data_IF_164444923795
#
_entry.id   IF_164444923795
#
_cell.length_a   1.000
_cell.length_b   1.000
_cell.length_c   1.000
_cell.angle_alpha   90.00
_cell.angle_beta   90.00
_cell.angle_gamma   90.00
#
_symmetry.space_group_name_H-M   'P 1'
#
loop_
_entity.id
_entity.type
_entity.pdbx_description
1 polymer ?
#
# COMPACT_ATOMS: atom_id res chain seq x y z
N UNK A 1 10.83 2.34 -22.95
CA UNK A 1 9.97 2.54 -22.14
C UNK A 1 10.64 2.34 -21.10
N UNK A 2 10.69 2.00 -21.06
CA UNK A 2 10.19 1.75 -20.46
C UNK A 2 10.62 1.28 -19.53
N UNK A 3 10.03 1.05 -19.76
CA UNK A 3 9.72 1.51 -18.75
C UNK A 3 9.93 0.21 -18.37
N UNK A 4 9.73 -0.06 -18.82
CA UNK A 4 10.17 -0.73 -17.95
C UNK A 4 10.17 -0.71 -17.53
N UNK A 5 11.03 -0.53 -17.36
CA UNK A 5 11.22 -0.48 -16.19
C UNK A 5 10.31 -0.20 -14.80
N UNK A 6 10.61 0.62 -15.14
CA UNK A 6 9.52 0.90 -14.18
C UNK A 6 8.40 -0.56 -13.68
N UNK A 7 9.11 -0.53 -13.55
CA UNK A 7 8.21 -2.42 -13.29
C UNK A 7 6.95 -1.87 -12.69
N UNK A 8 7.59 -0.93 -12.05
CA UNK A 8 6.75 -0.66 -10.86
C UNK A 8 5.18 0.05 -10.64
N UNK A 9 4.09 -0.66 -11.34
CA UNK A 9 3.43 0.22 -11.35
C UNK A 9 2.55 0.85 -10.18
N UNK A 10 3.02 0.61 -9.19
CA UNK A 10 2.47 1.37 -8.29
C UNK A 10 2.94 2.32 -8.12
N UNK A 11 2.08 3.18 -7.42
CA UNK A 11 2.20 4.81 -6.70
C UNK A 11 2.10 4.84 -5.24
N UNK A 12 2.43 5.65 -4.98
CA UNK A 12 1.85 5.90 -3.15
C UNK A 12 0.93 6.75 -3.23
N UNK A 13 0.06 5.94 -2.30
CA UNK A 13 -1.22 6.30 -1.74
C UNK A 13 -1.14 6.21 -0.58
N UNK A 14 -2.14 7.63 -0.04
CA UNK A 14 -2.87 7.96 1.45
C UNK A 14 -3.74 6.44 1.50
N UNK A 15 -3.49 6.20 3.11
CA UNK A 15 -4.35 5.18 3.48
C UNK A 15 -5.72 4.70 3.59
N UNK A 16 -6.13 5.95 3.31
CA UNK A 16 -7.67 6.16 2.74
C UNK A 16 -8.22 5.86 1.49
N UNK A 17 -7.22 6.14 0.82
CA UNK A 17 -7.15 5.83 -1.04
C UNK A 17 -7.29 4.40 -0.75
N UNK A 18 -6.27 3.93 -0.32
CA UNK A 18 -6.19 2.16 -0.48
C UNK A 18 -7.08 1.73 -0.03
N UNK A 19 -8.02 1.89 1.34
CA UNK A 19 -8.84 1.52 1.92
C UNK A 19 -9.98 1.37 1.21
N UNK A 20 -10.36 2.52 0.09
CA UNK A 20 -11.19 2.80 -0.79
C UNK A 20 -11.19 1.67 -1.67
N UNK A 21 -9.84 1.41 -2.28
CA UNK A 21 -9.67 0.75 -3.50
C UNK A 21 -9.54 -0.64 -3.16
N UNK A 22 -9.69 -1.12 -1.78
CA UNK A 22 -10.38 -2.17 -1.16
C UNK A 22 -11.10 -2.70 -0.66
N UNK A 23 -12.62 -1.52 -0.53
CA UNK A 23 -13.34 -1.79 -0.59
C UNK A 23 -13.64 -1.78 1.59
N UNK A 24 -12.52 -1.71 2.12
CA UNK A 24 -12.68 -1.63 3.23
C UNK A 24 -12.48 -0.45 4.17
N UNK A 25 -13.01 -0.17 5.39
CA UNK A 25 -12.44 1.14 6.63
C UNK A 25 -11.09 1.01 6.17
N UNK A 26 -10.87 2.59 6.62
CA UNK A 26 -9.90 3.07 6.97
C UNK A 26 -9.47 2.17 8.46
N UNK A 27 -9.81 2.30 9.36
CA UNK A 27 -9.63 1.40 10.39
C UNK A 27 -9.46 0.19 10.14
N UNK A 28 -10.22 -0.82 8.92
CA UNK A 28 -9.26 -2.33 8.58
C UNK A 28 -8.03 -2.05 8.00
N UNK A 29 -7.94 -1.01 6.77
CA UNK A 29 -6.91 -1.07 6.31
C UNK A 29 -5.88 -0.55 7.63
N UNK A 30 -5.61 0.23 8.79
CA UNK A 30 -4.83 0.80 9.56
C UNK A 30 -4.56 -0.77 9.96
N UNK A 31 -5.45 -1.90 10.55
CA UNK A 31 -4.98 -2.98 11.24
C UNK A 31 -4.67 -3.87 10.40
N UNK A 32 -4.43 -4.29 9.08
CA UNK A 32 -2.90 -4.39 8.41
C UNK A 32 -2.10 -4.42 8.72
N UNK A 33 -1.82 -2.71 8.60
CA UNK A 33 -0.78 -2.43 8.38
C UNK A 33 0.03 -2.48 9.55
N UNK A 34 -0.99 -2.66 10.62
CA UNK A 34 0.18 -2.73 12.14
C UNK A 34 0.36 -4.64 11.56
N UNK A 35 -0.42 -5.32 11.42
CA UNK A 35 -0.15 -6.93 11.95
C UNK A 35 0.44 -7.34 10.52
N UNK A 36 1.36 -5.95 9.28
CA UNK A 36 2.30 -6.19 9.00
C UNK A 36 3.30 -5.50 8.65
N UNK A 37 3.72 -4.49 10.12
CA UNK A 37 4.29 -3.97 9.92
C UNK A 37 5.87 -4.13 10.20
N UNK A 38 6.15 -5.23 10.67
CA UNK A 38 7.70 -5.84 10.44
C UNK A 38 8.36 -5.83 8.81
N UNK A 39 7.39 -6.44 7.78
CA UNK A 39 7.07 -6.14 6.66
C UNK A 39 7.28 -4.72 6.22
N UNK A 40 6.48 -3.92 6.48
CA UNK A 40 6.07 -2.98 5.81
C UNK A 40 7.30 -1.52 6.52
N UNK A 41 7.92 -1.77 7.12
CA UNK A 41 9.04 -1.14 8.13
C UNK A 41 9.81 -0.94 6.96
N UNK A 42 10.35 -2.16 5.91
CA UNK A 42 11.66 -2.48 4.80
C UNK A 42 10.79 -1.58 4.08
N UNK A 43 10.13 -1.16 3.65
CA UNK A 43 9.41 -0.13 2.61
C UNK A 43 9.78 1.26 3.04
N UNK A 44 10.16 1.49 4.12
CA UNK A 44 9.70 3.27 5.14
C UNK A 44 8.32 3.13 5.43
N UNK A 45 7.66 2.19 5.80
CA UNK A 45 6.67 3.01 6.69
C UNK A 45 6.94 3.09 8.09
N UNK A 46 6.16 3.95 8.65
CA UNK A 46 5.80 4.26 10.02
C UNK A 46 4.59 4.83 9.98
N UNK A 47 4.70 3.70 11.68
CA UNK A 47 2.31 3.90 11.97
C UNK A 47 1.87 5.09 12.35
N UNK A 48 2.50 6.36 11.80
CA UNK A 48 2.03 7.18 12.04
C UNK A 48 1.66 8.36 10.61
N UNK A 49 2.25 7.39 9.38
CA UNK A 49 2.30 8.35 8.37
C UNK A 49 0.92 7.62 7.99
N UNK A 50 0.55 8.98 6.48
CA UNK A 50 -1.07 8.52 6.45
C UNK A 50 -0.09 7.72 4.50
N UNK A 51 0.59 8.23 4.14
CA UNK A 51 0.73 8.47 3.32
C UNK A 51 1.79 7.17 3.07
N UNK A 52 1.22 6.23 2.17
CA UNK A 52 1.93 4.91 2.08
C UNK A 52 3.34 4.91 1.04
N UNK A 53 4.24 4.30 0.83
CA UNK A 53 5.16 4.55 -0.05
C UNK A 53 4.49 3.04 -1.44
N UNK A 54 5.55 3.45 -2.48
CA UNK A 54 4.95 2.14 -3.74
C UNK A 54 5.24 1.07 -3.40
N UNK A 55 6.63 1.24 -2.45
CA UNK A 55 6.28 -0.34 -2.07
C UNK A 55 5.66 -1.17 -1.18
N UNK A 56 5.00 -0.28 -0.22
CA UNK A 56 4.08 -0.50 0.95
C UNK A 56 2.76 -0.88 0.10
N UNK A 57 2.59 0.20 -0.44
CA UNK A 57 1.19 -0.29 -1.55
C UNK A 57 1.57 -1.52 -2.40
N UNK A 58 2.43 -2.23 -3.18
CA UNK A 58 2.49 -3.30 -3.77
C UNK A 58 2.25 -4.36 -3.05
N UNK A 59 3.19 -3.91 -1.99
CA UNK A 59 2.96 -4.99 -0.70
C UNK A 59 1.68 -5.88 -0.56
N UNK A 60 0.73 -4.69 0.25
CA UNK A 60 -0.29 -4.97 0.54
C UNK A 60 -1.67 -5.28 -0.48
N UNK A 61 -0.90 -4.52 -1.69
CA UNK A 61 -2.10 -4.97 -2.77
C UNK A 61 -2.19 -6.50 -3.06
N UNK A 62 -1.09 -6.67 -2.96
CA UNK A 62 -0.61 -8.19 -3.45
C UNK A 62 -0.74 -8.86 -2.28
N UNK A 63 -0.92 -8.78 -0.92
CA UNK A 63 -0.97 -9.42 0.43
C UNK A 63 -2.35 -9.81 0.20
N UNK A 64 -3.59 -8.92 -0.08
CA UNK A 64 -4.54 -8.84 0.38
C UNK A 64 -5.45 -8.62 -0.85
N UNK A 65 -4.92 -9.10 -2.15
CA UNK A 65 -5.36 -9.27 -3.61
C UNK A 65 -6.08 -7.71 -3.66
N UNK A 66 -5.85 -6.95 -3.64
CA UNK A 66 -6.33 -5.50 -4.07
C UNK A 66 -5.93 -5.28 -5.17
N UNK A 67 -7.06 -4.76 -6.01
CA UNK A 67 -7.08 -3.95 -7.02
C UNK A 67 -6.91 -2.59 -7.15
N UNK A 68 -5.45 -2.09 -7.99
CA UNK A 68 -5.71 -0.37 -8.10
C UNK A 68 -5.57 -0.22 -9.29
N UNK A 69 -6.65 0.84 -9.86
CA UNK A 69 -6.35 1.55 -10.78
C UNK A 69 -5.41 2.31 -11.11
N UNK A 70 -4.49 2.78 -11.69
CA UNK A 70 -3.88 3.89 -11.79
C UNK A 70 -3.90 4.62 -12.92
#
# INVERSE_FOLDING_TARGET
>A
MNDSHSTNKYKAMYKCELARAAGVSLTTLRQWCQENYSELCDYGYHPNDKLLSPGAVKFLCEKYVIEVKQ
#
